data_IF_358077878427
#
_entry.id   IF_358077878427
#
_cell.length_a   1.000
_cell.length_b   1.000
_cell.length_c   1.000
_cell.angle_alpha   90.00
_cell.angle_beta   90.00
_cell.angle_gamma   90.00
#
_symmetry.space_group_name_H-M   'P 1'
#
loop_
_entity.id
_entity.type
_entity.pdbx_description
1 polymer ?
#
# COMPACT_ATOMS: atom_id res chain seq x y z
N UNK A 1 8.42 28.78 -50.10
CA UNK A 1 7.50 27.19 -49.62
C UNK A 1 7.09 28.03 -48.95
N UNK A 2 5.73 28.28 -48.84
CA UNK A 2 4.88 29.02 -48.17
C UNK A 2 4.49 27.73 -46.73
N UNK A 3 4.80 27.58 -45.76
CA UNK A 3 4.36 27.17 -44.62
C UNK A 3 2.82 27.82 -44.22
N UNK A 4 2.24 27.09 -45.13
CA UNK A 4 0.35 27.14 -44.62
C UNK A 4 -0.06 27.14 -42.95
N UNK A 5 -0.20 28.42 -42.56
CA UNK A 5 -0.71 27.64 -41.25
C UNK A 5 -1.59 27.40 -41.02
N UNK A 6 -1.92 26.28 -40.44
CA UNK A 6 -3.52 25.73 -40.04
C UNK A 6 -3.74 26.84 -38.90
N UNK A 7 -4.70 27.40 -39.31
CA UNK A 7 -5.48 27.84 -38.18
C UNK A 7 -5.81 27.23 -37.20
N UNK A 8 -4.92 27.77 -36.44
CA UNK A 8 -6.10 27.19 -34.51
C UNK A 8 -6.86 27.28 -34.57
N UNK A 9 -7.46 26.58 -34.62
CA UNK A 9 -8.92 26.19 -34.22
C UNK A 9 -9.19 26.45 -32.26
N UNK A 10 -8.63 27.86 -32.36
CA UNK A 10 -9.26 27.93 -31.00
C UNK A 10 -10.54 27.80 -30.86
N UNK A 11 -10.88 27.59 -29.67
CA UNK A 11 -12.43 26.77 -28.87
C UNK A 11 -13.81 27.86 -30.23
N UNK A 12 -14.42 27.21 -30.63
CA UNK A 12 -15.41 27.48 -30.85
C UNK A 12 -16.16 28.03 -29.98
N UNK A 13 -16.30 28.63 -29.49
CA UNK A 13 -16.97 29.57 -28.41
C UNK A 13 -18.49 29.18 -28.96
N UNK A 14 -18.51 28.50 -29.55
CA UNK A 14 -20.16 28.04 -29.76
C UNK A 14 -20.97 28.01 -28.67
N UNK A 15 -22.21 28.77 -28.23
CA UNK A 15 -22.86 28.96 -27.02
C UNK A 15 -23.53 27.03 -27.37
N UNK A 16 -22.78 26.39 -27.71
CA UNK A 16 -23.53 24.50 -27.05
C UNK A 16 -22.50 24.10 -25.50
N UNK A 17 -22.42 25.48 -24.57
CA UNK A 17 -21.86 25.02 -23.34
C UNK A 17 -23.39 23.86 -22.47
N UNK A 18 -24.28 23.58 -23.25
CA UNK A 18 -25.61 22.66 -22.65
C UNK A 18 -25.09 21.41 -22.25
N UNK A 19 -23.57 20.67 -22.65
CA UNK A 19 -23.18 19.83 -21.93
C UNK A 19 -21.31 20.26 -21.34
N UNK A 20 -21.49 19.90 -20.15
CA UNK A 20 -20.82 19.80 -19.18
C UNK A 20 -20.01 18.56 -19.81
N UNK A 21 -19.04 18.84 -19.95
CA UNK A 21 -17.92 17.61 -20.38
C UNK A 21 -17.24 17.65 -19.20
N UNK A 22 -18.17 16.97 -18.51
CA UNK A 22 -17.39 16.37 -17.20
C UNK A 22 -16.56 15.47 -17.63
N UNK A 23 -15.45 16.16 -17.69
CA UNK A 23 -14.02 15.27 -17.80
C UNK A 23 -14.48 14.47 -16.49
N UNK A 24 -14.64 13.18 -16.81
CA UNK A 24 -14.45 12.32 -15.45
C UNK A 24 -13.35 12.11 -15.05
N UNK A 25 -12.64 12.34 -13.96
CA UNK A 25 -11.39 12.52 -13.46
C UNK A 25 -11.33 11.15 -13.58
N UNK A 26 -10.36 10.38 -15.08
CA UNK A 26 -10.59 8.85 -14.46
C UNK A 26 -9.92 8.08 -13.41
N UNK A 27 -11.19 8.01 -12.56
CA UNK A 27 -11.10 7.45 -11.28
C UNK A 27 -9.35 6.36 -11.14
N UNK A 28 -8.49 7.22 -10.42
CA UNK A 28 -7.34 6.31 -10.07
C UNK A 28 -7.57 5.04 -9.80
N UNK A 29 -7.88 4.05 -10.26
CA UNK A 29 -7.61 2.34 -9.63
C UNK A 29 -6.19 2.21 -9.43
N UNK A 30 -5.69 1.93 -8.14
CA UNK A 30 -4.33 1.28 -8.01
C UNK A 30 -4.56 -0.27 -8.56
N UNK A 31 -4.02 -0.75 -9.63
CA UNK A 31 -2.96 -2.13 -9.51
C UNK A 31 -2.29 -2.50 -8.99
N UNK A 32 -2.22 -3.45 -9.11
CA UNK A 32 -0.99 -4.41 -8.49
C UNK A 32 -0.45 -6.11 -9.53
N UNK A 33 0.31 -6.72 -9.11
CA UNK A 33 0.47 -8.24 -9.84
C UNK A 33 0.08 -8.69 -8.48
N UNK A 34 -0.79 -10.01 -8.71
CA UNK A 34 -0.83 -11.17 -7.37
C UNK A 34 0.29 -11.77 -6.94
N UNK A 35 0.93 -11.71 -5.90
CA UNK A 35 1.75 -12.68 -5.15
C UNK A 35 1.63 -14.07 -5.23
N UNK A 36 0.77 -14.60 -5.26
CA UNK A 36 0.49 -16.01 -5.35
C UNK A 36 0.44 -16.41 -6.50
N UNK A 37 1.21 -15.61 -7.68
CA UNK A 37 1.69 -16.78 -8.86
C UNK A 37 0.78 -17.45 -9.59
N UNK A 38 -0.59 -17.20 -8.98
CA UNK A 38 -1.59 -18.19 -9.42
C UNK A 38 -1.75 -18.47 -11.48
N UNK A 39 -1.65 -19.34 -11.97
CA UNK A 39 -2.21 -18.96 -13.30
C UNK A 39 -3.15 -18.84 -13.62
N UNK A 40 -3.54 -17.96 -14.69
CA UNK A 40 -5.29 -18.12 -15.18
C UNK A 40 -4.86 -19.10 -15.93
N UNK A 41 -6.14 -19.26 -16.72
CA UNK A 41 -6.19 -20.44 -17.88
C UNK A 41 -5.88 -20.08 -19.46
N UNK A 42 -5.51 -18.91 -19.23
CA UNK A 42 -4.38 -17.98 -20.18
C UNK A 42 -3.21 -18.03 -19.87
N UNK A 43 -2.65 -18.70 -19.08
CA UNK A 43 -1.00 -18.21 -18.64
C UNK A 43 -0.93 -17.19 -18.11
N UNK A 44 -1.30 -16.05 -17.93
CA UNK A 44 -1.17 -14.85 -17.41
C UNK A 44 -1.54 -14.75 -15.80
N UNK A 45 -0.89 -13.92 -15.38
CA UNK A 45 -1.01 -14.00 -13.40
C UNK A 45 -2.15 -12.68 -13.46
N UNK A 46 -3.36 -13.23 -12.20
CA UNK A 46 -3.96 -12.39 -11.44
C UNK A 46 -3.84 -10.63 -11.33
N UNK A 47 -3.97 -10.16 -11.64
CA UNK A 47 -4.01 -8.45 -11.00
C UNK A 47 -4.96 -8.36 -9.50
N UNK A 48 -4.67 -7.33 -8.62
CA UNK A 48 -4.84 -7.32 -7.65
C UNK A 48 -5.68 -5.75 -7.58
N UNK A 49 -6.78 -5.22 -7.42
CA UNK A 49 -7.20 -4.13 -7.39
C UNK A 49 -7.32 -3.28 -6.31
N UNK A 50 -7.13 -2.07 -6.25
CA UNK A 50 -7.51 -0.96 -5.16
C UNK A 50 -7.15 -1.66 -3.70
N UNK A 51 -8.22 -2.24 -2.76
CA UNK A 51 -8.12 -2.05 -1.20
C UNK A 51 -6.97 -3.03 -0.97
N UNK A 52 -7.66 -4.73 -2.30
CA UNK A 52 -6.60 -5.81 -2.52
C UNK A 52 -5.24 -5.69 -2.95
N UNK A 53 -4.84 -4.66 -3.52
CA UNK A 53 -3.27 -4.11 -3.83
C UNK A 53 -2.62 -3.14 -2.84
N UNK A 54 -3.56 -2.43 -2.05
CA UNK A 54 -2.95 -1.67 -1.28
C UNK A 54 -2.73 -2.54 -0.20
N UNK A 55 -3.65 -3.14 0.47
CA UNK A 55 -3.54 -4.55 1.82
C UNK A 55 -2.00 -5.21 1.08
N UNK A 56 -1.89 -6.02 -0.35
CA UNK A 56 -0.94 -6.78 -0.32
C UNK A 56 0.52 -6.01 -0.49
N UNK A 57 0.45 -4.40 -0.76
CA UNK A 57 1.35 -3.86 -0.63
C UNK A 57 2.20 -3.16 0.95
N UNK A 58 0.72 -3.50 2.05
CA UNK A 58 1.36 -3.03 2.95
C UNK A 58 1.54 -4.23 3.92
N UNK A 59 1.21 -5.49 3.74
CA UNK A 59 1.84 -6.50 4.16
C UNK A 59 2.86 -6.93 3.75
N UNK A 60 3.65 -6.47 2.77
CA UNK A 60 4.94 -7.00 2.34
C UNK A 60 5.97 -6.09 2.29
N UNK A 61 5.49 -4.54 2.90
CA UNK A 61 6.28 -3.57 3.62
C UNK A 61 6.76 -4.25 5.11
N UNK A 62 5.38 -4.82 5.77
CA UNK A 62 5.59 -5.67 7.16
C UNK A 62 6.46 -6.53 7.23
N UNK A 63 6.59 -6.80 6.32
CA UNK A 63 7.27 -8.74 6.08
C UNK A 63 8.82 -8.42 6.07
N UNK A 64 9.09 -7.26 5.19
CA UNK A 64 10.67 -7.07 4.39
C UNK A 64 11.03 -6.41 5.64
N UNK A 65 12.60 -6.66 5.44
CA UNK A 65 13.31 -6.40 6.83
C UNK A 65 14.07 -5.84 6.35
N UNK A 66 15.09 -4.34 7.13
CA UNK A 66 16.06 -3.79 6.48
C UNK A 66 17.09 -4.16 5.78
N UNK A 67 17.75 -3.28 4.23
CA UNK A 67 18.11 -4.33 3.94
C UNK A 67 18.15 -5.49 2.76
N UNK A 68 17.53 -6.03 2.79
CA UNK A 68 16.23 -6.90 1.57
C UNK A 68 16.48 -6.45 0.38
N UNK A 69 15.66 -4.93 0.51
CA UNK A 69 15.17 -4.35 -1.04
C UNK A 69 16.58 -3.38 -1.19
N UNK A 70 17.47 -3.90 -2.76
CA UNK A 70 18.30 -3.48 -2.66
C UNK A 70 18.24 -2.04 -2.99
N UNK A 71 18.83 -0.68 -3.29
CA UNK A 71 19.23 0.29 -3.25
C UNK A 71 18.45 1.47 -2.16
N UNK A 72 17.55 0.57 -1.36
CA UNK A 72 16.41 1.22 -0.43
C UNK A 72 16.68 0.62 1.08
N UNK A 73 17.56 0.56 1.80
CA UNK A 73 18.06 -0.13 2.69
C UNK A 73 17.59 0.19 4.25
N UNK A 74 16.80 1.31 4.10
CA UNK A 74 15.35 1.38 5.12
C UNK A 74 14.04 1.36 4.87
N UNK A 75 13.67 0.61 3.65
CA UNK A 75 12.94 -0.02 3.59
C UNK A 75 12.03 -0.89 4.30
N UNK A 76 11.12 -1.47 4.62
CA UNK A 76 10.42 -2.11 5.40
C UNK A 76 9.90 -2.09 7.21
N UNK A 77 9.44 -2.81 7.23
CA UNK A 77 8.35 -2.61 8.94
C UNK A 77 9.70 -3.33 9.71
N UNK A 78 10.94 -4.36 9.24
CA UNK A 78 11.62 -4.74 10.10
C UNK A 78 11.55 -5.95 11.23
N UNK A 79 10.05 -6.71 11.22
CA UNK A 79 9.72 -6.93 12.62
C UNK A 79 10.15 -7.86 12.79
N UNK A 80 10.75 -8.69 11.84
CA UNK A 80 11.65 -9.75 12.28
C UNK A 80 12.82 -9.40 13.44
N UNK A 81 13.50 -8.43 13.41
CA UNK A 81 14.51 -7.60 14.79
C UNK A 81 13.83 -8.40 15.80
N UNK A 82 12.55 -8.00 16.03
CA UNK A 82 11.80 -7.69 17.16
C UNK A 82 11.63 -9.04 17.54
N UNK A 83 11.11 -10.08 16.71
CA UNK A 83 11.20 -11.55 16.99
C UNK A 83 12.13 -11.91 17.80
N UNK A 84 13.35 -11.48 17.76
CA UNK A 84 14.84 -12.01 17.93
C UNK A 84 15.07 -11.01 19.37
N UNK A 85 14.70 -9.99 19.51
CA UNK A 85 15.01 -9.49 21.10
C UNK A 85 14.30 -10.34 21.76
N UNK A 86 14.57 -9.67 23.07
CA UNK A 86 14.07 -10.29 24.17
C UNK A 86 12.48 -9.74 24.53
N UNK A 87 11.95 -10.33 24.57
CA UNK A 87 10.34 -10.47 24.52
C UNK A 87 9.78 -9.41 25.90
N UNK A 88 10.24 -9.74 26.83
CA UNK A 88 9.92 -9.24 28.35
C UNK A 88 10.05 -7.92 27.95
N UNK A 89 11.39 -7.02 27.32
CA UNK A 89 11.59 -5.84 27.29
C UNK A 89 11.20 -5.33 26.21
N UNK A 90 10.28 -5.94 24.86
CA UNK A 90 10.04 -5.27 23.81
C UNK A 90 8.64 -4.06 24.67
N UNK A 91 8.64 -2.89 24.44
CA UNK A 91 7.45 -2.02 24.53
C UNK A 91 7.14 -1.95 23.14
N UNK A 92 5.78 -2.36 23.37
CA UNK A 92 4.45 -2.25 21.97
C UNK A 92 4.45 -1.36 21.44
N UNK A 93 4.49 -0.27 22.07
CA UNK A 93 4.69 1.26 21.41
C UNK A 93 5.84 1.59 21.03
N UNK A 94 7.02 1.28 20.92
CA UNK A 94 8.01 0.89 20.09
C UNK A 94 7.61 0.77 19.10
N UNK A 95 7.23 -0.81 18.79
CA UNK A 95 6.78 -1.03 18.09
C UNK A 95 5.70 -0.49 16.74
N UNK A 96 4.68 -0.53 17.55
CA UNK A 96 4.07 1.10 17.40
C UNK A 96 4.25 2.03 16.22
N UNK A 97 5.17 2.63 17.35
CA UNK A 97 5.81 4.29 16.30
C UNK A 97 6.41 3.52 15.34
N UNK A 98 7.00 2.66 14.90
CA UNK A 98 8.35 1.96 14.33
C UNK A 98 6.78 1.72 12.89
N UNK A 99 6.32 0.96 12.94
CA UNK A 99 5.48 0.48 11.82
C UNK A 99 4.34 1.80 11.47
N UNK A 100 4.03 2.76 12.12
CA UNK A 100 3.39 3.76 11.80
C UNK A 100 4.43 4.66 10.77
N UNK A 101 5.99 4.92 11.06
CA UNK A 101 6.83 5.41 10.52
C UNK A 101 6.86 4.76 9.45
N UNK A 102 7.14 3.53 9.45
CA UNK A 102 7.16 2.63 8.17
C UNK A 102 6.03 2.97 7.41
N UNK A 103 5.04 2.75 7.70
CA UNK A 103 3.42 3.00 6.41
C UNK A 103 3.50 4.27 6.05
N UNK A 104 3.55 5.05 7.03
CA UNK A 104 3.22 6.73 6.52
C UNK A 104 4.18 6.85 5.59
N UNK A 105 5.86 6.68 5.58
CA UNK A 105 6.67 7.10 4.59
C UNK A 105 6.68 6.13 3.15
N UNK A 106 6.86 4.84 3.54
CA UNK A 106 6.35 4.01 2.27
C UNK A 106 4.75 3.68 1.50
N UNK A 107 4.07 3.94 1.90
CA UNK A 107 2.76 3.38 1.54
C UNK A 107 2.00 4.81 1.65
N UNK A 108 1.80 5.87 0.82
CA UNK A 108 1.17 6.91 0.91
C UNK A 108 -0.45 7.02 0.34
N UNK A 109 -0.50 5.86 -0.36
CA UNK A 109 -1.97 5.51 -0.62
C UNK A 109 -2.98 5.02 0.29
N UNK A 110 -2.72 4.77 1.53
CA UNK A 110 -3.25 4.41 3.02
C UNK A 110 -2.95 5.52 3.82
N UNK A 111 -4.02 5.87 4.38
CA UNK A 111 -3.99 6.65 5.96
C UNK A 111 -4.28 5.46 6.92
N UNK A 112 -3.31 5.40 8.11
CA UNK A 112 -3.62 4.95 9.50
C UNK A 112 -4.42 5.73 10.01
N UNK A 113 -5.40 4.78 10.39
CA UNK A 113 -6.40 5.08 11.40
C UNK A 113 -6.31 4.84 12.77
N UNK A 114 -5.61 3.09 13.20
CA UNK A 114 -5.64 2.79 13.94
C UNK A 114 -4.55 1.54 13.69
N UNK A 115 -3.63 1.32 14.83
CA UNK A 115 -2.32 0.08 14.96
C UNK A 115 -3.06 -0.63 16.38
N UNK A 116 -2.97 -1.66 16.36
CA UNK A 116 -2.59 -2.57 17.41
C UNK A 116 -1.74 -3.88 17.81
N UNK A 117 -0.60 -3.65 18.79
CA UNK A 117 0.32 -4.81 18.43
C UNK A 117 0.14 -5.74 19.74
N UNK A 118 -0.04 -6.95 19.24
CA UNK A 118 0.05 -7.43 20.86
C UNK A 118 0.88 -8.82 20.69
N UNK A 119 1.94 -8.25 21.63
CA UNK A 119 3.25 -9.64 21.95
C UNK A 119 2.45 -10.64 22.92
N UNK A 120 3.01 -11.34 22.36
CA UNK A 120 2.88 -12.77 22.98
C UNK A 120 4.10 -13.54 23.47
N UNK A 121 4.84 -13.54 24.51
CA UNK A 121 6.12 -13.74 24.81
C UNK A 121 5.86 -15.78 24.97
N UNK A 122 4.56 -16.12 24.92
CA UNK A 122 4.26 -17.50 25.20
C UNK A 122 4.95 -18.59 24.28
N UNK A 123 3.94 -17.88 23.06
CA UNK A 123 4.53 -18.05 21.56
C UNK A 123 5.50 -17.91 21.31
N UNK A 124 6.37 -16.78 21.57
CA UNK A 124 7.25 -15.78 20.86
C UNK A 124 6.53 -15.44 19.35
N UNK A 125 5.71 -14.92 19.46
CA UNK A 125 4.67 -14.55 18.39
C UNK A 125 4.27 -12.64 18.50
N UNK A 126 4.21 -12.18 17.61
CA UNK A 126 3.55 -10.82 17.77
C UNK A 126 2.24 -10.75 16.69
N UNK A 127 1.22 -10.35 16.81
CA UNK A 127 0.01 -10.08 16.36
C UNK A 127 -0.12 -8.86 16.32
N UNK A 128 -0.32 -8.62 14.88
CA UNK A 128 -0.33 -6.69 14.07
C UNK A 128 -1.33 -6.66 13.60
N UNK A 129 -2.59 -5.46 14.32
CA UNK A 129 -3.50 -5.55 13.77
C UNK A 129 -3.87 -4.27 13.11
N UNK A 130 -3.49 -3.99 11.82
CA UNK A 130 -3.71 -2.41 11.14
C UNK A 130 -4.47 -2.31 10.10
N UNK A 131 -5.65 -0.94 11.07
CA UNK A 131 -6.90 -0.31 10.37
C UNK A 131 -6.60 0.93 9.43
N UNK A 132 -6.59 1.20 8.49
CA UNK A 132 -5.80 1.86 7.34
C UNK A 132 -7.47 2.49 6.45
N UNK A 133 -7.29 3.55 5.72
CA UNK A 133 -8.28 4.13 5.05
C UNK A 133 -7.43 4.18 3.84
N UNK A 134 -8.08 3.82 2.20
CA UNK A 134 -7.37 3.92 1.29
C UNK A 134 -7.96 5.50 0.73
N UNK A 135 -6.90 6.40 0.41
CA UNK A 135 -7.30 7.70 -0.20
C UNK A 135 -7.85 7.88 -1.22
N UNK A 136 -8.04 6.83 -2.24
CA UNK A 136 -9.12 7.03 -4.19
C UNK A 136 -10.37 6.63 -3.29
N UNK A 137 -10.65 5.81 -2.69
CA UNK A 137 -12.11 5.00 -2.62
C UNK A 137 -12.61 5.52 -1.03
N UNK A 138 -11.58 5.79 -0.18
CA UNK A 138 -11.86 6.37 1.23
C UNK A 138 -12.54 4.79 1.71
N UNK A 139 -12.45 3.71 1.34
CA UNK A 139 -12.71 2.54 1.77
C UNK A 139 -11.80 2.48 3.59
N UNK A 140 -12.14 1.65 4.51
CA UNK A 140 -11.84 1.13 5.59
C UNK A 140 -11.88 -0.13 5.35
N UNK A 141 -9.93 -0.79 5.41
CA UNK A 141 -9.96 -1.74 5.63
C UNK A 141 -9.15 -2.76 6.28
N UNK A 142 -9.06 -3.77 7.29
CA UNK A 142 -7.94 -4.26 8.35
C UNK A 142 -7.47 -5.14 7.73
N UNK A 143 -6.04 -5.32 7.85
CA UNK A 143 -5.03 -6.11 7.74
C UNK A 143 -4.79 -6.69 9.44
N UNK A 144 -4.68 -8.23 9.21
CA UNK A 144 -4.42 -9.05 10.31
C UNK A 144 -2.98 -9.59 9.51
N UNK A 145 -1.97 -9.15 10.59
CA UNK A 145 -0.41 -10.23 10.30
C UNK A 145 0.19 -11.03 11.53
N UNK A 146 0.31 -11.84 11.45
CA UNK A 146 0.91 -12.72 12.68
C UNK A 146 2.49 -13.22 12.17
N UNK A 147 3.00 -13.21 13.13
CA UNK A 147 4.61 -13.58 12.75
C UNK A 147 4.57 -14.44 14.19
N UNK A 148 5.43 -15.86 13.82
CA UNK A 148 5.78 -16.49 14.64
C UNK A 148 7.43 -16.68 14.77
N UNK A 149 8.05 -16.21 15.73
CA UNK A 149 9.39 -17.27 15.54
C UNK A 149 9.47 -18.99 15.65
N UNK A 150 9.95 -19.19 14.12
CA UNK A 150 10.10 -20.90 13.83
C UNK A 150 11.43 -21.05 14.70
N UNK A 151 11.22 -22.37 15.63
CA UNK A 151 12.42 -22.61 16.35
C UNK A 151 13.09 -23.77 14.83
#
# INVERSE_FOLDING_TARGET
MCIRDRPRVFSQEDGQLEKPTIISSRERVYKDVDLTFTARSMGDVFKKTDAAAVKQSIKNLLLTNHGDKPFTHYYGGNLNSFLFENIDDLDEMEIMDHISAAINNYEPRALLQSLKVNVRPDNNSIELLVRFQIVNTFENVELNVELTRLR
#
